data_IF_175199857374
#
_entry.id   IF_175199857374
#
_cell.length_a   1.000
_cell.length_b   1.000
_cell.length_c   1.000
_cell.angle_alpha   90.00
_cell.angle_beta   90.00
_cell.angle_gamma   90.00
#
_symmetry.space_group_name_H-M   'P 1'
#
loop_
_entity.id
_entity.type
_entity.pdbx_description
1 polymer ?
#
# COMPACT_ATOMS: atom_id res chain seq x y z
N UNK A 1 37.50 -35.26 1.66
CA UNK A 1 36.13 -34.46 0.91
C UNK A 1 34.74 -35.06 1.04
N UNK A 2 34.73 -36.42 0.79
CA UNK A 2 33.32 -37.13 0.72
C UNK A 2 31.98 -36.48 2.07
N UNK A 3 32.91 -36.86 3.00
CA UNK A 3 32.43 -36.65 4.66
C UNK A 3 32.35 -35.02 4.89
N UNK A 4 32.85 -34.20 4.08
CA UNK A 4 32.26 -32.79 4.27
C UNK A 4 31.14 -32.27 3.86
N UNK A 5 31.51 -33.14 2.08
CA UNK A 5 30.05 -32.84 1.18
C UNK A 5 28.93 -33.24 1.62
N UNK A 6 28.98 -34.53 2.91
CA UNK A 6 27.65 -34.86 3.40
C UNK A 6 27.20 -34.09 4.63
N UNK A 7 28.35 -33.42 5.19
CA UNK A 7 28.25 -32.38 6.42
C UNK A 7 27.32 -30.82 5.68
N UNK A 8 27.40 -30.56 4.78
CA UNK A 8 26.84 -29.61 3.94
C UNK A 8 25.43 -29.84 3.42
N UNK A 9 25.11 -30.56 3.26
CA UNK A 9 23.85 -31.68 2.39
C UNK A 9 23.15 -31.80 4.20
N UNK A 10 23.80 -31.75 4.88
CA UNK A 10 22.94 -32.05 6.34
C UNK A 10 22.64 -30.98 7.12
N UNK A 11 23.81 -29.81 6.77
CA UNK A 11 23.40 -28.33 7.69
C UNK A 11 22.23 -27.69 6.13
N UNK A 12 22.10 -27.78 5.00
CA UNK A 12 21.08 -27.17 4.23
C UNK A 12 19.74 -27.91 4.10
N UNK A 13 19.43 -29.44 4.74
CA UNK A 13 18.78 -30.25 5.34
C UNK A 13 18.00 -29.89 6.64
N UNK A 14 18.78 -29.55 7.46
CA UNK A 14 18.15 -28.87 8.07
C UNK A 14 17.52 -27.67 8.42
N UNK A 15 18.20 -26.78 7.80
CA UNK A 15 18.05 -25.49 7.50
C UNK A 15 16.65 -25.47 6.49
N UNK A 16 16.83 -26.16 5.79
CA UNK A 16 15.25 -26.45 5.07
C UNK A 16 14.12 -26.60 6.08
N UNK A 17 14.22 -28.13 6.80
CA UNK A 17 13.37 -28.47 7.86
C UNK A 17 12.98 -26.99 8.88
N UNK A 18 13.81 -26.00 9.05
CA UNK A 18 13.46 -25.13 10.35
C UNK A 18 12.63 -24.19 9.28
N UNK A 19 13.46 -24.08 8.10
CA UNK A 19 11.97 -23.01 7.69
C UNK A 19 10.45 -23.72 6.97
N UNK A 20 10.63 -24.61 7.13
CA UNK A 20 9.37 -25.36 6.87
C UNK A 20 8.55 -25.72 8.29
N UNK A 21 9.37 -25.82 9.70
CA UNK A 21 8.79 -25.57 10.54
C UNK A 21 8.30 -24.27 10.78
N UNK A 22 9.00 -23.43 10.61
CA UNK A 22 9.12 -21.35 11.07
C UNK A 22 7.91 -20.93 10.36
N UNK A 23 7.29 -20.89 8.91
CA UNK A 23 6.80 -20.57 7.98
C UNK A 23 5.54 -21.93 7.64
N UNK A 24 5.15 -22.82 8.04
CA UNK A 24 4.27 -23.67 8.39
C UNK A 24 4.37 -24.21 6.84
N UNK A 25 3.57 -25.53 6.66
CA UNK A 25 3.66 -26.32 5.14
C UNK A 25 2.75 -25.28 4.10
N UNK A 26 1.80 -24.25 4.72
CA UNK A 26 1.47 -23.45 3.75
C UNK A 26 2.75 -22.41 2.77
N UNK A 27 3.64 -22.74 3.23
CA UNK A 27 4.98 -21.75 2.27
C UNK A 27 4.20 -20.72 2.12
N UNK A 28 3.93 -19.00 2.65
CA UNK A 28 3.41 -18.06 2.20
C UNK A 28 4.55 -17.29 2.12
N UNK A 29 4.84 -17.15 0.48
CA UNK A 29 5.77 -16.00 -0.23
C UNK A 29 7.07 -16.20 0.12
N UNK A 30 7.50 -15.47 1.05
CA UNK A 30 8.76 -15.21 1.64
C UNK A 30 9.54 -16.95 1.66
N UNK A 31 8.94 -17.47 2.23
CA UNK A 31 9.37 -18.83 3.02
C UNK A 31 9.25 -19.98 1.41
N UNK A 32 8.52 -20.04 0.65
CA UNK A 32 8.49 -20.35 -0.57
C UNK A 32 9.92 -20.11 -1.48
N UNK A 33 10.52 -18.71 -1.28
CA UNK A 33 11.45 -17.96 -2.13
C UNK A 33 12.60 -18.44 -1.66
N UNK A 34 12.89 -19.05 -0.27
CA UNK A 34 13.88 -18.98 0.80
C UNK A 34 14.17 -20.64 0.60
N UNK A 35 13.01 -21.38 -0.04
CA UNK A 35 13.28 -23.05 -0.38
C UNK A 35 13.77 -23.08 -1.61
N UNK A 36 13.03 -21.84 -2.33
CA UNK A 36 13.58 -22.44 -3.60
C UNK A 36 15.04 -21.72 -4.15
N UNK A 37 15.47 -21.04 -3.03
CA UNK A 37 17.21 -20.54 -3.55
C UNK A 37 18.43 -22.05 -2.75
N UNK A 38 17.55 -22.41 -1.75
CA UNK A 38 18.03 -23.73 -0.82
C UNK A 38 17.84 -24.76 -1.93
N UNK A 39 16.90 -24.95 -3.01
CA UNK A 39 16.99 -26.29 -3.88
C UNK A 39 17.92 -25.42 -5.03
N UNK A 40 17.76 -24.64 -5.63
CA UNK A 40 18.95 -23.94 -6.07
C UNK A 40 20.43 -24.35 -5.67
N UNK A 41 20.97 -24.11 -4.35
CA UNK A 41 22.00 -24.14 -3.76
C UNK A 41 22.44 -25.77 -3.64
N UNK A 42 21.44 -26.59 -3.34
CA UNK A 42 21.51 -27.83 -3.21
C UNK A 42 21.88 -28.87 -4.74
N UNK A 43 21.27 -28.11 -5.78
CA UNK A 43 21.26 -29.03 -7.11
C UNK A 43 22.55 -28.35 -7.87
N UNK A 44 23.66 -26.93 -7.01
CA UNK A 44 24.31 -26.37 -7.51
C UNK A 44 25.92 -27.46 -6.66
N UNK A 45 25.51 -27.96 -5.47
CA UNK A 45 26.18 -28.89 -5.08
C UNK A 45 26.52 -30.40 -5.50
N UNK A 46 25.36 -30.95 -5.82
CA UNK A 46 25.30 -31.66 -6.59
C UNK A 46 25.34 -32.30 -8.22
N UNK A 47 25.38 -30.68 -9.03
CA UNK A 47 25.89 -31.09 -10.99
C UNK A 47 27.75 -29.98 -10.45
N UNK A 48 27.99 -28.99 -9.87
CA UNK A 48 29.28 -28.94 -9.90
C UNK A 48 29.87 -29.50 -9.38
N UNK A 49 31.81 -29.65 -9.82
CA UNK A 49 32.56 -30.26 -8.55
C UNK A 49 33.11 -29.52 -7.58
N UNK A 50 33.51 -29.87 -6.07
CA UNK A 50 32.94 -29.23 -4.71
C UNK A 50 33.36 -28.03 -4.75
N UNK A 51 33.01 -27.55 -4.97
CA UNK A 51 33.63 -26.28 -4.10
C UNK A 51 32.63 -25.55 -3.38
N UNK A 52 33.25 -26.90 -2.56
CA UNK A 52 32.39 -26.65 -0.88
C UNK A 52 32.26 -25.48 0.21
N UNK A 53 33.82 -24.43 -0.25
CA UNK A 53 33.45 -23.24 -0.06
C UNK A 53 32.63 -22.62 0.15
N UNK A 54 32.48 -22.08 -1.25
CA UNK A 54 31.27 -21.46 -2.42
C UNK A 54 29.75 -21.87 -1.91
N UNK A 55 29.16 -23.28 -1.72
CA UNK A 55 28.16 -23.76 -0.81
C UNK A 55 28.20 -24.14 0.20
N UNK A 56 29.37 -23.35 1.42
CA UNK A 56 29.33 -23.25 2.84
C UNK A 56 28.68 -21.75 2.72
N UNK A 57 29.54 -20.81 2.30
CA UNK A 57 29.22 -19.25 2.14
C UNK A 57 27.81 -19.14 1.83
N UNK A 58 27.28 -19.50 0.64
CA UNK A 58 25.90 -19.51 0.17
C UNK A 58 24.39 -20.18 1.59
N UNK A 59 24.82 -21.24 1.78
CA UNK A 59 24.77 -21.55 2.91
C UNK A 59 24.63 -20.45 3.93
N UNK A 60 25.42 -19.93 4.61
CA UNK A 60 25.59 -18.66 5.59
C UNK A 60 24.70 -17.71 5.33
N UNK A 61 24.95 -17.58 3.71
CA UNK A 61 24.15 -16.28 3.25
C UNK A 61 22.78 -16.27 3.69
N UNK A 62 22.00 -17.55 2.84
CA UNK A 62 20.50 -18.23 3.82
C UNK A 62 20.50 -17.71 4.96
N UNK A 63 21.10 -18.92 5.86
CA UNK A 63 21.20 -18.45 7.17
C UNK A 63 20.55 -17.26 7.71
N UNK A 64 21.67 -16.02 7.62
CA UNK A 64 21.88 -15.03 7.45
C UNK A 64 20.24 -14.06 7.51
N UNK A 65 19.86 -14.45 5.65
CA UNK A 65 18.67 -14.12 4.92
C UNK A 65 17.57 -14.58 5.90
N UNK A 66 17.61 -15.52 6.55
CA UNK A 66 16.45 -16.43 7.46
C UNK A 66 16.09 -15.75 8.85
N UNK A 67 17.49 -15.45 9.04
CA UNK A 67 17.70 -14.81 10.58
C UNK A 67 16.79 -13.36 10.57
N UNK A 68 17.27 -12.52 9.42
CA UNK A 68 16.69 -10.85 9.40
C UNK A 68 15.32 -11.03 9.07
N UNK A 69 14.70 -11.98 8.50
CA UNK A 69 13.32 -12.04 8.03
C UNK A 69 12.58 -12.54 9.50
N UNK A 70 13.07 -13.55 9.99
CA UNK A 70 12.43 -13.93 11.06
C UNK A 70 12.32 -12.59 12.59
N UNK A 71 13.41 -12.02 12.24
CA UNK A 71 13.62 -10.73 13.29
C UNK A 71 12.32 -9.88 12.75
N UNK A 72 12.39 -9.39 11.23
CA UNK A 72 11.16 -8.66 10.70
C UNK A 72 9.70 -9.28 11.07
N UNK A 73 9.78 -10.57 10.89
CA UNK A 73 8.58 -11.02 11.14
C UNK A 73 7.83 -10.99 12.19
N UNK A 74 8.74 -11.34 13.64
CA UNK A 74 8.53 -10.91 14.74
C UNK A 74 8.11 -9.42 15.21
N UNK A 75 9.15 -8.97 14.40
CA UNK A 75 8.77 -7.03 14.73
C UNK A 75 7.53 -6.64 14.29
N UNK A 76 7.27 -7.08 13.06
CA UNK A 76 5.79 -7.32 12.37
C UNK A 76 4.86 -7.42 13.04
N UNK A 77 4.70 -8.61 13.66
CA UNK A 77 3.68 -9.18 14.46
C UNK A 77 3.78 -8.62 15.43
N UNK A 78 4.72 -8.10 16.51
CA UNK A 78 4.04 -7.24 17.62
C UNK A 78 3.38 -5.85 17.02
N UNK A 79 3.87 -4.82 16.03
CA UNK A 79 3.25 -4.01 15.75
C UNK A 79 2.30 -3.87 15.31
N UNK A 80 2.25 -4.63 14.70
CA UNK A 80 1.02 -5.13 13.53
C UNK A 80 -0.56 -4.44 14.47
N UNK A 81 -0.31 -5.06 15.79
CA UNK A 81 -1.69 -4.87 16.03
C UNK A 81 -1.91 -3.39 16.85
N UNK A 82 -0.65 -2.49 16.78
CA UNK A 82 -1.00 -0.94 16.87
C UNK A 82 -1.44 -0.80 15.71
N UNK A 83 -0.70 -1.06 14.94
CA UNK A 83 -1.23 0.41 13.63
C UNK A 83 -2.61 -0.55 12.81
N UNK A 84 -3.00 -1.87 13.28
CA UNK A 84 -4.39 -2.24 13.09
C UNK A 84 -5.69 -1.81 13.58
N UNK A 85 -5.13 -1.71 15.22
CA UNK A 85 -6.08 -0.88 15.87
C UNK A 85 -6.58 0.43 15.46
N UNK A 86 -4.88 1.27 14.88
CA UNK A 86 -5.07 2.60 15.02
C UNK A 86 -6.72 2.73 13.44
N UNK A 87 -5.68 2.24 12.48
CA UNK A 87 -6.78 2.08 11.12
C UNK A 87 -8.32 1.95 11.61
N UNK A 88 -8.00 0.44 12.10
CA UNK A 88 -9.75 0.33 12.80
C UNK A 88 -10.49 1.36 13.68
N UNK A 89 -9.50 1.91 14.31
CA UNK A 89 -9.97 3.12 15.42
C UNK A 89 -10.51 4.23 14.28
N UNK A 90 -9.55 4.48 13.02
CA UNK A 90 -9.58 5.79 12.47
C UNK A 90 -10.95 5.45 11.66
N UNK A 91 -11.49 4.12 10.91
CA UNK A 91 -12.38 3.28 10.27
C UNK A 91 -13.93 3.59 11.50
N UNK A 92 -13.94 3.55 12.35
CA UNK A 92 -14.99 3.24 12.86
C UNK A 92 -15.10 4.95 13.25
N UNK A 93 -14.77 5.79 13.95
CA UNK A 93 -14.50 7.28 13.98
C UNK A 93 -15.10 7.90 12.73
N UNK A 94 -14.52 7.96 11.55
CA UNK A 94 -15.38 7.92 10.26
C UNK A 94 -16.46 7.15 10.22
N UNK A 95 -16.60 6.15 10.16
CA UNK A 95 -18.01 5.48 9.88
C UNK A 95 -19.36 6.02 10.96
N UNK A 96 -18.96 6.34 12.37
CA UNK A 96 -19.72 7.29 13.09
C UNK A 96 -20.07 8.62 13.08
N UNK A 97 -18.92 9.11 12.65
CA UNK A 97 -18.96 10.82 12.13
C UNK A 97 -20.24 10.96 11.08
N UNK A 98 -20.09 9.51 9.71
CA UNK A 98 -21.07 9.61 8.37
C UNK A 98 -22.67 9.29 9.18
N UNK A 99 -22.43 8.75 10.16
CA UNK A 99 -23.84 7.97 10.93
C UNK A 99 -24.88 9.41 11.56
N UNK A 100 -23.70 9.85 12.27
CA UNK A 100 -24.37 11.25 13.11
C UNK A 100 -24.37 12.64 11.98
N UNK A 101 -24.29 12.68 10.57
CA UNK A 101 -23.96 13.34 9.83
C UNK A 101 -25.16 13.23 9.34
N UNK A 102 -25.85 11.81 8.93
CA UNK A 102 -27.13 11.52 8.44
C UNK A 102 -28.12 12.01 9.69
N UNK A 103 -27.74 11.53 10.96
CA UNK A 103 -28.64 11.59 11.87
C UNK A 103 -29.50 13.29 12.16
N UNK A 104 -28.19 14.11 12.46
CA UNK A 104 -28.48 15.06 12.59
C UNK A 104 -28.40 16.57 11.03
N UNK A 105 -29.22 16.12 10.29
CA UNK A 105 -29.00 17.09 8.73
C UNK A 105 -29.07 18.60 8.86
N UNK A 106 -29.38 19.39 9.94
CA UNK A 106 -29.26 20.48 10.78
C UNK A 106 -28.00 20.87 10.12
N UNK A 107 -27.17 20.47 11.27
CA UNK A 107 -25.17 20.52 11.09
C UNK A 107 -24.72 20.45 9.72
N UNK A 108 -25.21 19.58 8.91
CA UNK A 108 -24.95 19.21 7.78
C UNK A 108 -25.29 20.88 7.25
N UNK A 109 -26.99 20.87 7.00
CA UNK A 109 -27.27 22.23 6.54
C UNK A 109 -26.84 23.52 6.82
N UNK A 110 -26.11 23.96 7.92
CA UNK A 110 -25.27 24.98 8.41
C UNK A 110 -23.77 25.04 7.39
N UNK A 111 -23.34 23.70 7.37
CA UNK A 111 -21.99 22.91 6.52
C UNK A 111 -22.27 23.29 4.94
N UNK A 112 -23.67 23.22 4.76
CA UNK A 112 -24.13 22.96 3.45
C UNK A 112 -24.61 24.37 2.99
N UNK A 113 -25.61 25.23 3.65
CA UNK A 113 -25.07 26.72 3.35
C UNK A 113 -23.98 27.51 3.15
N UNK A 114 -22.77 26.92 3.43
CA UNK A 114 -21.78 27.21 2.82
C UNK A 114 -21.52 26.55 1.36
N UNK A 115 -22.05 26.78 0.53
CA UNK A 115 -22.52 26.41 -1.16
C UNK A 115 -20.93 25.38 -1.67
N UNK A 116 -20.09 26.13 -1.28
CA UNK A 116 -18.58 25.65 -1.50
C UNK A 116 -17.76 24.33 -0.84
N UNK A 117 -17.96 24.41 0.18
CA UNK A 117 -17.37 23.63 1.41
C UNK A 117 -17.94 21.83 1.31
N UNK A 118 -19.39 22.10 1.13
CA UNK A 118 -19.69 20.95 1.17
C UNK A 118 -19.57 19.36 0.70
N UNK A 119 -19.07 19.76 -0.89
CA UNK A 119 -18.41 18.91 -2.11
C UNK A 119 -17.07 18.86 -1.50
N UNK A 120 -16.31 19.27 -1.00
CA UNK A 120 -14.88 19.21 -0.82
C UNK A 120 -14.70 18.32 0.57
N UNK A 121 -15.72 18.46 1.47
CA UNK A 121 -16.07 17.81 2.77
C UNK A 121 -15.97 16.51 2.71
N UNK A 122 -17.20 16.17 1.84
CA UNK A 122 -17.79 14.98 1.72
C UNK A 122 -16.56 14.07 0.59
N UNK A 123 -15.78 14.91 -0.55
CA UNK A 123 -14.51 14.15 -1.04
C UNK A 123 -13.42 13.78 -0.37
N UNK A 124 -12.99 14.78 0.66
CA UNK A 124 -11.98 14.76 2.18
C UNK A 124 -12.46 13.26 2.71
N UNK A 125 -13.63 13.09 3.35
CA UNK A 125 -14.07 12.18 4.07
C UNK A 125 -14.19 10.90 3.42
N UNK A 126 -14.79 10.69 2.15
CA UNK A 126 -14.32 9.13 0.94
C UNK A 126 -13.13 9.31 0.90
N UNK A 127 -12.31 10.07 0.35
CA UNK A 127 -11.07 9.82 0.27
C UNK A 127 -10.38 9.00 1.21
N UNK A 128 -10.70 9.62 2.71
CA UNK A 128 -10.23 9.04 3.53
C UNK A 128 -10.22 7.83 3.89
N UNK A 129 -11.84 7.83 4.27
CA UNK A 129 -12.08 6.25 3.92
C UNK A 129 -11.60 5.28 3.15
N UNK A 130 -11.63 5.63 1.37
CA UNK A 130 -10.35 4.96 0.60
C UNK A 130 -9.40 4.23 1.04
N UNK A 131 -8.41 5.33 1.70
CA UNK A 131 -7.14 5.38 1.80
C UNK A 131 -7.23 4.91 3.28
N UNK A 132 -8.33 4.69 4.12
CA UNK A 132 -7.92 3.79 5.57
C UNK A 132 -7.96 2.20 5.47
N UNK A 133 -9.05 1.68 4.10
CA UNK A 133 -9.41 0.66 4.07
C UNK A 133 -8.22 -0.14 3.18
N UNK A 134 -7.42 0.78 2.29
CA UNK A 134 -6.28 0.60 1.64
C UNK A 134 -4.82 0.20 2.55
N UNK A 135 -5.41 0.87 4.23
CA UNK A 135 -4.31 0.95 4.86
C UNK A 135 -4.42 -0.28 5.36
N UNK A 136 -5.41 -0.85 6.00
CA UNK A 136 -6.07 -2.20 6.26
C UNK A 136 -5.70 -2.95 5.19
N UNK A 137 -5.98 -3.30 3.92
CA UNK A 137 -5.31 -4.36 3.16
C UNK A 137 -3.99 -4.23 3.20
N UNK A 138 -3.49 -3.32 3.18
CA UNK A 138 -1.80 -3.60 3.14
C UNK A 138 -0.92 -3.95 4.25
N UNK A 139 -1.57 -3.91 5.52
CA UNK A 139 -1.27 -3.69 6.59
C UNK A 139 -1.59 -5.90 6.80
N UNK A 140 -2.95 -6.54 6.02
CA UNK A 140 -3.01 -7.77 6.00
C UNK A 140 -2.04 -8.38 5.15
N UNK A 141 -1.72 -8.05 3.79
CA UNK A 141 -0.73 -7.86 2.82
C UNK A 141 0.72 -8.34 3.38
N UNK A 142 1.26 -7.40 4.17
CA UNK A 142 2.26 -7.30 5.04
C UNK A 142 2.50 -8.54 5.48
N UNK A 143 1.32 -8.83 6.42
CA UNK A 143 1.26 -9.66 8.01
C UNK A 143 1.39 -11.39 7.17
N UNK A 144 0.88 -11.71 5.79
CA UNK A 144 0.89 -12.94 4.95
C UNK A 144 1.87 -12.70 4.77
N UNK A 145 2.78 -11.88 4.00
CA UNK A 145 4.46 -11.98 3.31
C UNK A 145 5.48 -11.51 3.93
N UNK A 146 5.30 -11.05 5.34
CA UNK A 146 6.43 -10.40 6.10
C UNK A 146 7.22 -9.32 5.62
N UNK A 147 6.60 -8.25 4.54
CA UNK A 147 7.28 -7.23 3.89
C UNK A 147 7.21 -6.19 4.90
N UNK A 148 6.74 -5.77 6.08
CA UNK A 148 6.61 -4.97 6.82
C UNK A 148 7.89 -4.11 6.82
N UNK A 149 8.00 -2.98 6.01
CA UNK A 149 9.41 -2.15 6.52
C UNK A 149 9.28 -1.00 7.53
N UNK A 150 10.38 -0.83 8.53
CA UNK A 150 10.40 0.37 9.29
C UNK A 150 9.71 1.33 8.50
N UNK A 151 9.92 2.19 7.44
CA UNK A 151 9.45 3.28 7.06
C UNK A 151 7.97 3.53 6.61
N UNK A 152 7.62 1.96 6.63
CA UNK A 152 6.11 1.22 5.97
C UNK A 152 5.05 2.03 7.51
N UNK A 153 5.42 2.21 8.56
CA UNK A 153 5.27 2.48 10.23
C UNK A 153 4.47 4.24 9.87
N UNK A 154 5.35 5.11 9.58
CA UNK A 154 4.93 6.16 9.53
C UNK A 154 3.67 6.50 8.66
N UNK A 155 4.28 5.86 7.44
CA UNK A 155 3.25 5.89 5.96
C UNK A 155 1.83 5.44 6.18
N UNK A 156 2.12 4.22 7.24
CA UNK A 156 0.33 3.98 6.98
C UNK A 156 -0.44 4.84 8.43
N UNK A 157 -0.22 5.25 9.51
CA UNK A 157 -0.56 6.38 10.57
C UNK A 157 -1.03 7.38 9.50
N UNK A 158 -0.19 8.45 8.52
CA UNK A 158 -0.64 9.21 7.99
C UNK A 158 -1.74 9.12 7.04
N UNK A 159 -2.19 7.82 5.99
CA UNK A 159 -2.35 7.34 5.15
C UNK A 159 -4.03 7.71 5.02
N UNK A 160 -4.64 7.81 5.85
CA UNK A 160 -6.02 8.24 6.21
C UNK A 160 -6.07 9.82 5.81
N UNK A 161 -5.00 10.43 6.16
CA UNK A 161 -5.29 12.12 6.43
C UNK A 161 -4.27 12.07 4.53
N UNK A 162 -3.68 11.29 4.08
CA UNK A 162 -3.18 11.46 2.82
C UNK A 162 -4.60 11.18 1.28
N UNK A 163 -5.23 10.34 2.25
CA UNK A 163 -6.32 10.24 1.26
C UNK A 163 -7.64 11.41 0.91
N UNK A 164 -7.51 11.73 2.87
CA UNK A 164 -8.57 12.95 2.79
C UNK A 164 -8.17 14.57 1.68
N UNK A 165 -6.70 14.54 1.63
CA UNK A 165 -5.83 15.57 0.92
C UNK A 165 -6.39 15.37 -0.88
N UNK A 166 -6.29 13.99 -1.14
CA UNK A 166 -6.47 13.15 -2.62
C UNK A 166 -7.46 13.40 -2.80
N UNK A 167 -9.13 13.14 -2.25
CA UNK A 167 -10.14 13.59 -1.65
C UNK A 167 -10.80 15.12 -2.14
N UNK A 168 -10.27 16.07 -1.27
CA UNK A 168 -9.98 16.89 -1.29
C UNK A 168 -9.79 18.33 -2.84
N UNK A 169 -8.52 17.30 -3.23
CA UNK A 169 -7.51 17.47 -4.81
C UNK A 169 -8.72 16.97 -5.99
N UNK A 170 -9.05 15.70 -5.68
CA UNK A 170 -10.34 14.99 -6.51
C UNK A 170 -11.62 15.85 -6.72
N UNK A 171 -11.88 16.53 -5.58
CA UNK A 171 -13.19 17.26 -5.90
C UNK A 171 -12.80 19.14 -6.24
N UNK A 172 -11.84 19.33 -6.35
CA UNK A 172 -11.45 20.85 -6.69
C UNK A 172 -11.23 20.50 -8.22
N UNK A 173 -10.48 19.06 -8.62
CA UNK A 173 -10.52 19.07 -10.24
C UNK A 173 -12.13 18.46 -10.91
N UNK A 174 -12.87 18.08 -10.05
CA UNK A 174 -13.96 17.70 -10.93
C UNK A 174 -14.96 19.45 -10.78
N UNK A 175 -14.63 19.84 -9.81
CA UNK A 175 -15.23 21.15 -9.36
C UNK A 175 -15.23 22.16 -11.25
N UNK A 176 -13.55 22.23 -10.99
CA UNK A 176 -13.26 22.73 -12.59
C UNK A 176 -13.50 22.06 -13.77
N UNK A 177 -13.74 20.80 -13.70
CA UNK A 177 -13.91 20.47 -14.81
C UNK A 177 -15.19 20.66 -15.16
N UNK A 178 -16.03 20.40 -14.46
CA UNK A 178 -17.50 20.54 -14.19
C UNK A 178 -18.07 21.57 -14.90
N UNK A 179 -17.70 22.83 -14.25
CA UNK A 179 -17.48 24.61 -14.78
C UNK A 179 -17.03 24.48 -16.05
N UNK A 180 -16.10 24.03 -16.76
CA UNK A 180 -15.42 24.75 -18.04
C UNK A 180 -15.81 23.50 -18.72
N UNK A 181 -17.31 22.61 -19.00
CA UNK A 181 -17.61 21.99 -19.43
C UNK A 181 -19.60 22.31 -19.51
N UNK A 182 -19.89 22.59 -18.47
CA UNK A 182 -21.60 23.14 -18.16
C UNK A 182 -21.66 24.50 -18.05
N UNK A 183 -20.62 24.64 -17.54
CA UNK A 183 -20.77 26.30 -16.86
C UNK A 183 -21.45 26.34 -15.66
N UNK A 184 -21.76 25.42 -14.69
CA UNK A 184 -22.32 24.90 -13.76
C UNK A 184 -21.27 24.80 -12.74
N UNK A 185 -21.10 25.57 -11.70
CA UNK A 185 -20.43 25.56 -10.55
C UNK A 185 -20.37 24.50 -9.49
N UNK A 186 -21.24 23.33 -9.74
CA UNK A 186 -21.70 22.46 -8.60
C UNK A 186 -21.77 21.40 -9.19
N UNK A 187 -20.72 20.41 -9.60
CA UNK A 187 -20.25 18.78 -9.57
C UNK A 187 -21.30 18.51 -8.40
N UNK A 188 -22.60 17.96 -8.78
CA UNK A 188 -23.68 17.68 -7.77
C UNK A 188 -23.79 15.87 -7.81
N UNK A 189 -24.10 15.46 -7.32
CA UNK A 189 -24.36 13.18 -6.80
C UNK A 189 -23.11 12.67 -6.90
N UNK A 190 -23.09 11.13 -7.00
CA UNK A 190 -22.45 10.12 -6.61
C UNK A 190 -21.39 10.01 -6.94
N UNK A 191 -20.99 11.14 -8.52
CA UNK A 191 -19.20 10.86 -9.17
C UNK A 191 -18.48 11.54 -8.50
N UNK A 192 -18.64 12.52 -7.90
CA UNK A 192 -16.99 12.93 -7.17
C UNK A 192 -17.22 12.32 -5.99
N UNK A 193 -17.88 11.76 -5.31
CA UNK A 193 -17.43 11.14 -4.15
C UNK A 193 -17.09 9.71 -4.32
N UNK A 194 -17.51 9.14 -5.22
CA UNK A 194 -16.81 7.38 -5.65
C UNK A 194 -15.42 8.07 -6.08
N UNK A 195 -15.14 8.78 -7.20
CA UNK A 195 -14.09 9.51 -7.42
C UNK A 195 -12.97 9.72 -6.64
N UNK A 196 -13.54 10.44 -5.18
CA UNK A 196 -12.02 11.10 -4.33
C UNK A 196 -12.46 9.51 -3.39
N UNK A 197 -13.22 8.25 -3.32
CA UNK A 197 -12.70 7.20 -2.80
C UNK A 197 -11.74 6.69 -3.00
N UNK A 198 -12.01 6.27 -4.49
CA UNK A 198 -10.73 6.00 -5.65
C UNK A 198 -9.61 6.40 -5.71
N UNK A 199 -9.34 8.16 -5.27
CA UNK A 199 -8.20 8.47 -5.09
C UNK A 199 -7.45 8.51 -4.02
N UNK A 200 -8.43 8.12 -2.65
CA UNK A 200 -8.18 7.93 -1.40
C UNK A 200 -7.17 6.34 -1.08
N UNK A 201 -7.99 4.91 -2.59
CA UNK A 201 -7.48 4.28 -2.06
C UNK A 201 -6.90 3.28 -3.14
N UNK A 202 -6.44 4.33 -3.97
CA UNK A 202 -5.24 4.37 -5.15
C UNK A 202 -4.49 5.02 -5.83
N UNK A 203 -3.83 5.95 -4.24
CA UNK A 203 -2.73 7.06 -4.23
C UNK A 203 -1.91 6.83 -5.92
N UNK A 204 -0.72 5.96 -5.80
CA UNK A 204 -0.35 5.99 -6.81
C UNK A 204 -0.55 6.16 -8.43
N UNK A 205 -1.95 5.14 -8.03
CA UNK A 205 -2.46 5.21 -9.27
C UNK A 205 -3.07 6.89 -9.91
N UNK A 206 -3.61 7.09 -9.16
CA UNK A 206 -4.49 8.40 -9.43
C UNK A 206 -3.13 9.53 -9.30
N UNK A 207 -2.09 9.35 -8.35
CA UNK A 207 -1.36 10.17 -8.63
C UNK A 207 -0.42 10.03 -9.91
N UNK A 208 -0.49 9.31 -10.55
CA UNK A 208 0.56 8.87 -12.09
C UNK A 208 -0.75 9.20 -13.17
N UNK A 209 -1.92 9.24 -12.83
CA UNK A 209 -3.27 9.93 -13.42
C UNK A 209 -2.55 11.33 -13.85
N UNK A 210 -2.90 11.73 -12.36
CA UNK A 210 -2.92 13.56 -12.37
C UNK A 210 -1.86 13.84 -12.78
N UNK A 211 -0.90 13.46 -12.52
CA UNK A 211 0.47 13.43 -13.77
C UNK A 211 0.40 14.01 -14.93
N UNK A 212 -0.07 12.80 -15.95
CA UNK A 212 -0.14 12.36 -17.04
C UNK A 212 -1.76 13.42 -17.24
N UNK A 213 -2.65 13.97 -16.76
CA UNK A 213 -3.80 14.92 -17.37
C UNK A 213 -3.28 16.49 -17.15
N UNK A 214 -2.72 16.34 -15.87
CA UNK A 214 -2.04 18.18 -15.98
C UNK A 214 -1.15 18.29 -16.55
N UNK A 215 -0.03 17.22 -16.74
CA UNK A 215 0.97 17.10 -18.61
C UNK A 215 -0.36 17.93 -19.46
N UNK A 216 -0.98 17.28 -19.59
CA UNK A 216 -1.77 17.25 -21.06
C UNK A 216 -2.92 18.26 -20.96
N UNK A 217 -2.68 18.84 -19.76
CA UNK A 217 -3.29 20.14 -19.76
C UNK A 217 -3.03 21.56 -20.04
N UNK A 218 -1.73 21.91 -19.25
CA UNK A 218 -0.21 22.45 -19.51
C UNK A 218 -0.16 22.96 -20.82
N UNK A 219 0.08 21.42 -21.66
CA UNK A 219 0.45 21.47 -22.97
C UNK A 219 -0.72 22.23 -23.69
N UNK A 220 -2.18 22.03 -23.20
CA UNK A 220 -2.90 22.21 -24.03
C UNK A 220 -3.04 24.49 -24.04
N UNK A 221 -3.26 24.59 -23.08
CA UNK A 221 -2.58 26.22 -22.42
C UNK A 221 -1.86 26.30 -23.48
N UNK A 222 -0.80 25.69 -23.63
CA UNK A 222 0.51 26.39 -24.47
C UNK A 222 -0.04 27.02 -25.99
N UNK A 223 -0.45 25.59 -26.05
CA UNK A 223 -1.09 25.61 -27.84
C UNK A 223 -1.89 26.56 -28.09
N UNK A 224 -2.67 26.64 -27.24
CA UNK A 224 -3.71 27.82 -27.44
C UNK A 224 -3.55 29.42 -27.53
N UNK A 225 -2.56 29.69 -26.47
CA UNK A 225 -2.20 30.68 -26.38
C UNK A 225 -1.25 30.73 -27.37
N UNK A 226 -0.50 30.17 -27.80
CA UNK A 226 0.90 30.46 -29.27
C UNK A 226 0.08 30.72 -30.17
N UNK A 227 -1.88 30.27 -30.37
CA UNK A 227 -2.33 30.18 -31.34
C UNK A 227 -3.49 31.46 -31.58
N UNK A 228 -3.32 32.14 -29.88
CA UNK A 228 -3.55 33.97 -30.06
C UNK A 228 -2.66 34.63 -30.74
N UNK A 229 -1.41 34.49 -30.32
CA UNK A 229 -0.32 35.42 -30.61
C UNK A 229 0.44 35.14 -31.76
N UNK A 230 -0.14 34.27 -33.07
CA UNK A 230 -0.43 34.23 -34.68
C UNK A 230 -1.01 35.17 -35.40
#
# INVERSE_FOLDING_TARGET
>A
MQLEAQAVQQLLDDLAAEIEQYFGKGQSGSGQHMIVKLEALRKMIETAAPDLIGAYYGYLTIKEEFGQYQVRFAWSAKRFWVFFLWQMGVLIVLLLAGVAFEAQPSILHYVYSINGLSLYLACAWWGALGATLSAIHTLYDSRLNGTLSQNMDAWLAVKPFTGAVLGLVSGFLLQITAYSTTGDYHATGVVPVLFAFFAGFSERKFLTYLQSRLGQLVQTVQKTNAKKSA
#
